data_IF_638465314282
#
_entry.id   IF_638465314282
#
_cell.length_a   1.000
_cell.length_b   1.000
_cell.length_c   1.000
_cell.angle_alpha   90.00
_cell.angle_beta   90.00
_cell.angle_gamma   90.00
#
_symmetry.space_group_name_H-M   'P 1'
#
loop_
_entity.id
_entity.type
_entity.pdbx_description
1 polymer ?
#
# COMPACT_ATOMS: atom_id res chain seq x y z
N UNK A 1 -6.31 11.28 0.69
CA UNK A 1 -5.48 11.74 -0.71
C UNK A 1 -5.12 10.21 -1.31
N UNK A 2 -5.10 9.76 -2.29
CA UNK A 2 -4.23 8.37 -3.32
C UNK A 2 -3.50 8.81 -4.04
N UNK A 3 -2.58 8.01 -4.03
CA UNK A 3 -1.37 8.51 -5.00
C UNK A 3 -1.20 7.34 -5.13
N UNK A 4 -0.65 7.12 -6.61
CA UNK A 4 -0.38 6.25 -7.09
C UNK A 4 1.30 6.05 -7.76
N UNK A 5 1.79 4.97 -6.62
CA UNK A 5 3.28 4.73 -7.03
C UNK A 5 3.66 3.46 -8.21
N UNK A 6 4.35 3.72 -8.47
CA UNK A 6 5.39 3.65 -9.78
C UNK A 6 6.36 2.34 -9.33
N UNK A 7 5.90 1.53 -9.02
CA UNK A 7 6.47 -0.13 -8.72
C UNK A 7 6.05 -1.17 -9.83
N UNK A 8 7.46 -2.01 -10.13
CA UNK A 8 7.50 -2.40 -11.20
C UNK A 8 7.17 -4.08 -10.32
N UNK A 9 7.09 -4.71 -9.31
CA UNK A 9 7.07 -5.93 -8.89
C UNK A 9 4.95 -6.23 -8.70
N UNK A 10 4.37 -5.10 -8.83
CA UNK A 10 3.07 -4.60 -8.27
C UNK A 10 2.41 -4.61 -9.32
N UNK A 11 1.14 -5.11 -9.74
CA UNK A 11 0.35 -4.22 -10.79
C UNK A 11 0.00 -2.68 -10.56
N UNK A 12 -0.51 -2.71 -9.13
CA UNK A 12 -0.46 -1.04 -8.52
C UNK A 12 -0.21 -1.10 -7.41
N UNK A 13 0.39 0.34 -6.90
CA UNK A 13 0.79 0.52 -5.20
C UNK A 13 0.33 1.78 -5.67
N UNK A 14 -1.07 2.14 -4.04
CA UNK A 14 -1.55 3.21 -4.10
C UNK A 14 -0.97 3.82 -2.38
N UNK A 15 -0.37 4.94 -2.44
CA UNK A 15 0.13 5.51 -0.79
C UNK A 15 -1.68 6.22 -0.64
N UNK A 16 -2.22 5.60 0.35
CA UNK A 16 -3.10 6.65 1.25
C UNK A 16 -2.73 7.49 2.62
N UNK A 17 -2.93 8.55 2.42
CA UNK A 17 -2.20 9.59 3.69
C UNK A 17 -4.09 10.53 3.82
N UNK A 18 -4.39 10.44 4.82
CA UNK A 18 -5.36 11.31 5.48
C UNK A 18 -4.71 12.50 6.83
N UNK A 19 -4.85 13.13 6.81
CA UNK A 19 -3.92 14.34 7.71
C UNK A 19 -4.90 14.40 8.91
N UNK A 20 -5.61 14.52 8.90
CA UNK A 20 -6.88 14.39 9.95
C UNK A 20 -6.75 13.55 10.78
N UNK A 21 -7.41 11.78 10.09
CA UNK A 21 -6.70 10.88 11.17
C UNK A 21 -5.31 10.40 11.46
N UNK A 22 -4.70 11.08 10.68
CA UNK A 22 -3.28 11.03 10.58
C UNK A 22 -2.86 9.64 10.12
N UNK A 23 -3.76 8.92 9.39
CA UNK A 23 -3.68 7.91 8.49
C UNK A 23 -2.41 8.03 7.33
N UNK A 24 -1.23 6.83 7.48
CA UNK A 24 -0.63 7.13 6.16
C UNK A 24 -0.37 5.02 6.28
N UNK A 25 -0.58 4.42 5.10
CA UNK A 25 -0.71 3.47 4.31
C UNK A 25 -0.89 3.30 3.09
N UNK A 26 -0.33 1.66 3.16
CA UNK A 26 0.23 1.54 1.33
C UNK A 26 -0.96 0.41 1.35
N UNK A 27 -1.20 0.49 -0.29
CA UNK A 27 -2.14 -0.89 -0.54
C UNK A 27 -1.61 -1.02 -1.63
N UNK A 28 -1.02 -2.53 -1.57
CA UNK A 28 -0.02 -3.66 -2.71
C UNK A 28 -1.07 -4.03 -3.53
N UNK A 29 -1.14 -4.18 -4.69
CA UNK A 29 -1.93 -5.27 -5.85
C UNK A 29 -0.96 -5.90 -6.84
N UNK A 30 -0.74 -7.06 -5.85
CA UNK A 30 0.18 -8.16 -7.11
C UNK A 30 -0.74 -8.67 -8.11
N UNK A 31 -1.25 -9.22 -7.82
CA UNK A 31 -2.23 -9.37 -9.40
C UNK A 31 -3.43 -9.45 -8.97
N UNK A 32 -4.62 -9.09 -10.20
CA UNK A 32 -5.84 -9.39 -10.30
C UNK A 32 -6.16 -10.07 -11.66
N UNK A 33 -5.49 -11.11 -11.60
CA UNK A 33 -5.65 -12.56 -13.24
C UNK A 33 -6.41 -12.87 -12.65
N UNK A 34 -6.84 -13.37 -11.82
CA UNK A 34 -7.79 -14.55 -11.35
C UNK A 34 -9.09 -14.02 -10.60
N UNK A 35 -9.21 -12.71 -10.73
CA UNK A 35 -10.55 -11.61 -10.13
C UNK A 35 -9.72 -10.86 -8.82
N UNK A 36 -10.87 -10.11 -7.76
CA UNK A 36 -10.46 -9.07 -7.82
C UNK A 36 -9.35 -9.76 -6.13
N UNK A 37 -8.54 -8.70 -6.53
CA UNK A 37 -7.52 -8.85 -5.44
C UNK A 37 -8.04 -8.84 -3.77
N UNK A 38 -7.46 -10.06 -2.63
CA UNK A 38 -8.22 -10.21 -1.50
C UNK A 38 -6.48 -9.63 -0.95
N UNK A 39 -6.84 -9.29 0.30
CA UNK A 39 -5.68 -9.15 1.29
C UNK A 39 -5.92 -8.46 2.55
N UNK A 40 -5.36 -8.89 3.62
CA UNK A 40 -5.47 -8.36 5.14
C UNK A 40 -5.06 -7.33 5.35
N UNK A 41 -5.22 -6.36 6.45
CA UNK A 41 -4.92 -5.15 6.95
C UNK A 41 -3.75 -5.51 8.08
N UNK A 42 -2.52 -4.90 8.06
CA UNK A 42 -1.67 -4.88 8.78
C UNK A 42 -1.40 -3.43 9.36
N UNK A 43 -1.71 -3.04 10.69
CA UNK A 43 -1.09 -1.88 11.29
C UNK A 43 0.18 -2.18 12.09
N UNK A 44 1.21 -1.40 12.09
CA UNK A 44 2.58 -1.88 12.72
C UNK A 44 3.70 -0.23 12.91
N UNK A 45 3.96 -0.43 13.64
CA UNK A 45 5.30 1.00 13.23
C UNK A 45 6.70 0.29 12.70
N UNK A 46 6.81 1.04 11.60
CA UNK A 46 8.28 0.85 10.60
C UNK A 46 8.47 1.86 11.17
N UNK A 47 9.97 1.74 10.83
CA UNK A 47 11.15 2.94 10.85
C UNK A 47 10.79 3.98 9.74
N UNK A 48 10.46 4.10 8.27
CA UNK A 48 9.88 5.26 7.52
C UNK A 48 8.95 4.48 6.26
N UNK A 49 8.48 4.76 5.60
CA UNK A 49 7.86 4.83 4.09
C UNK A 49 8.12 3.73 3.65
N UNK A 50 9.41 3.84 2.91
CA UNK A 50 9.82 2.57 2.59
C UNK A 50 10.28 0.94 3.13
N UNK A 51 10.24 1.29 4.65
CA UNK A 51 10.40 0.24 5.44
C UNK A 51 8.97 -1.01 5.52
N UNK A 52 8.14 0.29 5.33
CA UNK A 52 6.65 0.08 5.23
C UNK A 52 6.12 -0.69 3.35
N UNK A 53 6.91 0.02 2.27
CA UNK A 53 6.79 -0.23 1.38
C UNK A 53 7.45 -1.76 0.72
N UNK A 54 8.14 -2.14 1.71
CA UNK A 54 9.18 -3.37 0.92
C UNK A 54 8.17 -4.40 1.80
N UNK A 55 7.77 -4.00 3.04
CA UNK A 55 7.03 -5.01 3.91
C UNK A 55 5.76 -5.39 2.98
N UNK A 56 5.15 -4.91 1.76
CA UNK A 56 3.93 -5.09 0.96
C UNK A 56 4.13 -5.43 -0.33
#
# INVERSE_FOLDING_TARGET
>A
MLTRLAISTHEEVYRVEDRESGLRGFIALHSTRLGPAAGGLRMRTYEGDDAALEDV
#
